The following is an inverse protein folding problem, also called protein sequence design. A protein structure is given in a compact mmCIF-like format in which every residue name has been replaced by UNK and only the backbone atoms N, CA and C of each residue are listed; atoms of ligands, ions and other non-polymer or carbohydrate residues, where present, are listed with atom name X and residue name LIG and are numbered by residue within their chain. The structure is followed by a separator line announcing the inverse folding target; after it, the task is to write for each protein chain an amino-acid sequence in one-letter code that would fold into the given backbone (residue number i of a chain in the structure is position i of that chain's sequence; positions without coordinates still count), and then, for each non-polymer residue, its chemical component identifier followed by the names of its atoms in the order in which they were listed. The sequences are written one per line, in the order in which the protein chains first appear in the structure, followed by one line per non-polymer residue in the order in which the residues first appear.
data_IF_012536467351
#
_entry.id   IF_012536467351
#
_cell.length_a   1.000
_cell.length_b   1.000
_cell.length_c   1.000
_cell.angle_alpha   90.00
_cell.angle_beta   90.00
_cell.angle_gamma   90.00
#
_symmetry.space_group_name_H-M   'P 1'
#
loop_
_entity.id
_entity.type
_entity.pdbx_description
1 polymer ?
#
# COMPACT_ATOMS: atom_id res chain seq x y z
N UNK A 1 11.27 -21.29 -25.12
CA UNK A 1 10.30 -21.46 -24.56
C UNK A 1 10.29 -22.99 -23.29
N UNK A 2 11.55 -23.45 -23.22
CA UNK A 2 11.52 -24.69 -22.31
C UNK A 2 12.53 -24.13 -21.22
N UNK A 3 13.05 -23.06 -21.02
CA UNK A 3 13.93 -22.29 -20.52
C UNK A 3 12.81 -21.38 -19.78
N UNK A 4 12.00 -20.79 -20.29
CA UNK A 4 11.05 -19.88 -19.53
C UNK A 4 9.78 -21.11 -18.65
N UNK A 5 9.52 -21.88 -19.31
CA UNK A 5 8.65 -22.87 -18.67
C UNK A 5 9.14 -23.64 -17.45
N UNK A 6 10.24 -23.71 -17.31
CA UNK A 6 11.04 -24.43 -16.46
C UNK A 6 11.61 -23.02 -15.06
N UNK A 7 11.79 -22.02 -15.65
CA UNK A 7 11.83 -20.85 -14.81
C UNK A 7 10.85 -20.45 -14.02
N UNK A 8 9.02 -20.40 -14.74
CA UNK A 8 7.85 -20.63 -14.44
C UNK A 8 7.81 -21.36 -13.57
N UNK A 9 7.76 -22.65 -13.66
CA UNK A 9 7.89 -23.93 -12.48
C UNK A 9 8.20 -23.81 -11.45
N UNK A 10 9.41 -23.40 -11.42
CA UNK A 10 10.64 -23.22 -10.32
C UNK A 10 10.31 -22.13 -9.78
N UNK A 11 9.59 -20.71 -10.56
CA UNK A 11 9.18 -20.06 -9.39
C UNK A 11 7.96 -20.00 -8.86
N UNK A 12 7.27 -20.51 -8.98
CA UNK A 12 5.86 -21.06 -8.50
C UNK A 12 5.99 -21.85 -7.12
N UNK A 13 6.63 -23.29 -7.50
CA UNK A 13 7.50 -23.88 -6.40
C UNK A 13 8.17 -23.02 -5.16
N UNK A 14 8.84 -22.26 -5.69
CA UNK A 14 9.97 -21.18 -4.83
C UNK A 14 8.87 -20.36 -4.03
N UNK A 15 7.94 -19.59 -4.70
CA UNK A 15 7.02 -18.25 -4.18
C UNK A 15 6.16 -19.64 -3.16
N UNK A 16 6.08 -20.69 -2.87
CA UNK A 16 4.90 -21.38 -2.20
C UNK A 16 5.81 -21.78 -0.86
N UNK A 17 7.22 -22.25 -1.33
CA UNK A 17 8.34 -22.55 -0.07
C UNK A 17 8.80 -21.25 0.53
N UNK A 18 9.30 -20.70 2.14
CA UNK A 18 10.33 -19.78 2.00
C UNK A 18 11.35 -20.26 1.63
N UNK A 19 11.60 -19.43 1.01
CA UNK A 19 13.10 -19.61 0.15
C UNK A 19 14.76 -19.78 0.63
N UNK A 20 15.46 -20.43 0.42
CA UNK A 20 16.60 -21.24 1.05
C UNK A 20 17.61 -20.28 -0.84
N UNK A 21 18.30 -19.30 0.25
CA UNK A 21 19.05 -17.93 -0.94
C UNK A 21 20.32 -19.17 -1.44
N UNK A 22 21.02 -20.14 -0.42
CA UNK A 22 21.67 -20.78 -1.27
C UNK A 22 21.59 -21.68 -2.48
N UNK A 23 20.06 -21.83 -2.69
CA UNK A 23 19.65 -22.50 -4.32
C UNK A 23 19.42 -21.67 -4.88
N UNK A 24 19.50 -20.14 -4.71
CA UNK A 24 19.63 -19.48 -6.03
C UNK A 24 21.04 -19.32 -6.59
N UNK A 25 21.89 -19.34 -5.34
CA UNK A 25 23.08 -19.09 -6.14
C UNK A 25 23.68 -20.24 -6.94
N UNK A 26 23.16 -21.41 -7.09
CA UNK A 26 23.43 -22.84 -7.59
C UNK A 26 22.97 -22.68 -8.63
N UNK A 27 22.11 -21.60 -9.50
CA UNK A 27 21.66 -21.84 -10.72
C UNK A 27 22.60 -21.40 -11.72
N UNK A 28 22.03 -22.06 -12.94
CA UNK A 28 22.90 -21.46 -13.87
C UNK A 28 22.50 -20.04 -14.00
N UNK A 29 23.57 -18.69 -14.60
CA UNK A 29 23.61 -17.53 -15.06
C UNK A 29 21.95 -17.22 -15.26
N UNK A 30 21.51 -17.64 -17.20
CA UNK A 30 20.64 -17.50 -17.66
C UNK A 30 19.10 -17.41 -17.00
N UNK A 31 18.81 -18.47 -16.14
CA UNK A 31 17.91 -19.30 -15.18
C UNK A 31 17.73 -18.09 -14.20
N UNK A 32 19.07 -17.77 -13.39
CA UNK A 32 18.93 -16.40 -12.32
C UNK A 32 18.50 -14.75 -12.51
N UNK A 33 19.23 -15.03 -13.85
CA UNK A 33 18.88 -13.59 -14.41
C UNK A 33 17.00 -13.21 -14.79
N UNK A 34 16.29 -14.10 -15.08
CA UNK A 34 15.06 -14.59 -15.28
C UNK A 34 14.29 -14.72 -13.96
N UNK A 35 14.92 -15.31 -13.54
CA UNK A 35 14.08 -15.29 -12.05
C UNK A 35 14.41 -14.48 -10.88
N UNK A 36 15.09 -13.40 -11.30
CA UNK A 36 15.47 -12.60 -10.92
C UNK A 36 14.41 -11.37 -10.86
N UNK A 37 14.19 -11.54 -12.07
CA UNK A 37 13.02 -10.09 -12.75
C UNK A 37 11.75 -10.96 -12.38
N UNK A 38 11.43 -12.01 -12.31
CA UNK A 38 10.07 -12.73 -11.92
C UNK A 38 9.71 -12.06 -10.66
N UNK A 39 11.26 -12.46 -9.77
CA UNK A 39 10.81 -12.35 -7.99
C UNK A 39 10.86 -10.79 -7.97
N UNK A 40 11.54 -9.64 -8.34
CA UNK A 40 10.95 -8.61 -8.20
C UNK A 40 9.89 -8.25 -8.84
N UNK A 41 9.78 -8.73 -9.54
CA UNK A 41 7.94 -8.30 -10.07
C UNK A 41 7.15 -8.81 -9.78
N UNK A 42 7.50 -10.33 -8.69
CA UNK A 42 6.44 -10.42 -7.80
C UNK A 42 6.17 -9.78 -6.49
N UNK A 43 7.06 -9.40 -6.21
CA UNK A 43 7.30 -8.76 -5.02
C UNK A 43 6.95 -7.21 -4.85
N UNK A 44 7.37 -5.93 -5.95
CA UNK A 44 6.18 -5.19 -6.32
C UNK A 44 4.93 -5.34 -6.24
N UNK A 45 4.47 -6.69 -7.16
CA UNK A 45 3.08 -6.66 -7.03
C UNK A 45 2.43 -7.04 -5.63
N UNK A 46 3.17 -7.88 -4.74
CA UNK A 46 3.00 -8.39 -3.22
C UNK A 46 2.89 -6.86 -2.52
N UNK A 47 3.71 -5.86 -2.93
CA UNK A 47 3.77 -4.82 -1.86
C UNK A 47 2.94 -3.61 -2.00
N UNK A 48 2.28 -3.55 -3.67
CA UNK A 48 1.39 -2.61 -4.30
C UNK A 48 -0.04 -3.70 -3.56
N UNK A 49 -0.35 -4.78 -3.36
CA UNK A 49 -1.63 -5.05 -2.86
C UNK A 49 -1.58 -5.05 -1.56
N UNK A 50 -0.73 -5.20 -0.60
CA UNK A 50 -0.34 -5.11 0.71
C UNK A 50 -0.73 -3.47 0.86
N UNK A 51 -0.26 -2.13 0.12
CA UNK A 51 -0.40 -0.84 0.55
C UNK A 51 -2.12 -1.07 -0.43
N UNK A 52 -2.82 -1.37 -0.56
CA UNK A 52 -4.13 -1.37 -1.28
C UNK A 52 -5.27 -2.34 -0.32
N UNK A 53 -4.66 -3.29 0.41
CA UNK A 53 -5.51 -4.12 1.74
C UNK A 53 -4.96 -3.64 3.08
N UNK A 54 -4.21 -3.18 3.36
CA UNK A 54 -3.81 -2.86 4.43
C UNK A 54 -3.80 -1.23 4.76
N UNK A 55 -4.33 -0.41 5.67
CA UNK A 55 -4.06 1.11 5.93
C UNK A 55 -2.68 1.58 6.32
N UNK A 56 -1.95 0.54 7.06
CA UNK A 56 -0.75 0.90 8.01
C UNK A 56 0.76 0.96 6.79
N UNK A 57 0.38 -0.18 6.05
CA UNK A 57 1.00 -0.42 4.82
C UNK A 57 1.02 0.60 3.90
N UNK A 58 0.16 1.09 3.64
CA UNK A 58 0.12 2.07 2.62
C UNK A 58 0.90 3.56 3.41
N UNK A 59 0.60 3.60 4.61
CA UNK A 59 1.26 4.86 5.66
C UNK A 59 2.76 4.71 5.83
N UNK A 60 3.32 3.64 5.85
CA UNK A 60 4.72 3.22 6.15
C UNK A 60 5.23 3.73 4.71
N UNK A 61 4.29 3.77 3.04
CA UNK A 61 4.84 3.48 2.16
C UNK A 61 5.14 5.18 1.41
N UNK A 62 3.86 5.71 1.92
CA UNK A 62 3.69 7.19 2.03
C UNK A 62 4.65 8.03 2.73
N UNK A 63 5.05 7.66 4.05
CA UNK A 63 5.78 8.37 4.91
C UNK A 63 6.51 7.78 5.65
N UNK A 64 7.22 7.33 5.46
CA UNK A 64 9.25 6.53 5.04
C UNK A 64 9.51 6.67 6.22
N UNK A 65 9.68 7.95 7.26
CA UNK A 65 9.95 8.32 8.96
C UNK A 65 8.54 7.89 9.62
N UNK A 66 7.80 7.48 9.53
CA UNK A 66 6.58 7.35 10.09
C UNK A 66 7.04 5.99 11.46
N UNK A 67 7.10 6.60 12.44
CA UNK A 67 7.24 5.81 13.96
C UNK A 67 5.78 5.24 14.36
N UNK A 68 6.13 4.19 14.19
CA UNK A 68 4.50 3.17 14.44
C UNK A 68 4.61 3.12 16.04
N UNK A 69 3.51 3.58 16.76
CA UNK A 69 3.56 2.71 17.95
C UNK A 69 1.86 2.78 18.48
N UNK A 70 2.15 2.06 19.22
CA UNK A 70 0.62 1.15 19.36
C UNK A 70 -0.73 1.57 19.23
N UNK A 71 -0.88 2.55 19.45
CA UNK A 71 -2.42 3.29 19.15
C UNK A 71 -2.23 3.54 17.63
N UNK A 72 -1.53 3.78 16.92
CA UNK A 72 -1.32 3.36 15.00
C UNK A 72 -2.05 2.26 14.86
N UNK A 73 -1.49 1.10 15.55
CA UNK A 73 -1.97 -0.31 15.04
C UNK A 73 -3.62 -0.44 15.27
N UNK A 74 -4.29 0.53 16.20
CA UNK A 74 -5.63 -0.15 16.65
C UNK A 74 -6.22 0.74 15.58
N UNK A 75 -5.63 2.00 15.16
CA UNK A 75 -6.75 2.71 14.63
C UNK A 75 -6.75 2.25 12.83
N UNK A 76 -5.48 1.81 12.73
CA UNK A 76 -5.08 1.22 11.48
C UNK A 76 -6.06 0.00 11.06
N UNK A 77 -6.66 -1.19 12.33
CA UNK A 77 -7.28 -1.76 12.02
C UNK A 77 -8.66 -1.33 11.95
N UNK A 78 -9.04 -0.42 12.66
CA UNK A 78 -10.11 -0.15 12.39
C UNK A 78 -10.55 0.79 11.23
N UNK A 79 -9.62 1.75 10.64
CA UNK A 79 -10.12 1.97 9.19
C UNK A 79 -9.97 0.74 8.22
N UNK A 80 -9.16 -0.53 8.15
CA UNK A 80 -9.24 -1.57 7.48
C UNK A 80 -10.88 -1.98 7.44
N UNK A 81 -11.17 -2.45 8.56
CA UNK A 81 -12.57 -2.54 8.93
C UNK A 81 -13.74 -1.71 8.03
N UNK A 82 -13.57 -0.31 8.41
CA UNK A 82 -14.25 0.49 8.12
C UNK A 82 -14.47 0.81 6.83
N UNK A 83 -13.22 0.67 5.79
CA UNK A 83 -12.53 0.68 4.25
C UNK A 83 -13.42 -0.40 3.69
N UNK A 84 -13.77 -1.74 4.23
CA UNK A 84 -14.05 -3.55 4.00
C UNK A 84 -15.35 -3.09 4.28
N UNK A 85 -16.71 -1.77 4.90
CA UNK A 85 -17.53 -1.78 5.46
C UNK A 85 -17.91 -2.87 6.36
N UNK A 86 -16.65 -3.32 7.10
CA UNK A 86 -17.38 -4.02 8.62
C UNK A 86 -18.18 -3.06 9.61
N UNK A 87 -17.63 -1.90 9.58
CA UNK A 87 -17.92 -0.91 10.82
C UNK A 87 -18.80 0.07 9.67
N UNK A 88 -19.69 1.07 10.12
CA UNK A 88 -20.14 1.86 9.22
C UNK A 88 -20.17 3.51 9.88
N UNK A 89 -19.71 3.27 11.92
CA UNK A 89 -19.40 4.71 12.27
C UNK A 89 -18.24 4.33 13.00
N UNK A 90 -17.38 5.42 13.30
CA UNK A 90 -16.38 4.89 14.15
C UNK A 90 -16.27 6.54 14.75
N UNK A 91 -15.46 6.56 15.88
CA UNK A 91 -15.52 7.91 17.01
C UNK A 91 -13.82 7.42 17.49
N UNK A 92 -13.06 8.79 17.13
CA UNK A 92 -11.92 8.55 17.65
C UNK A 92 -11.42 9.62 18.57
N UNK A 93 -11.33 9.31 19.72
CA UNK A 93 -11.03 10.10 20.76
C UNK A 93 -9.31 9.94 21.02
N UNK A 94 -8.69 11.05 21.04
CA UNK A 94 -7.15 10.43 21.36
C UNK A 94 -6.40 12.02 21.56
N UNK A 95 -6.01 12.35 22.38
CA UNK A 95 -4.96 14.02 22.73
C UNK A 95 -4.08 14.26 21.64
N UNK A 96 -3.90 15.74 21.77
CA UNK A 96 -3.34 16.52 20.62
C UNK A 96 -2.19 15.80 20.00
N UNK A 97 -1.37 16.34 18.91
CA UNK A 97 -0.09 15.65 18.82
C UNK A 97 -0.12 13.95 18.45
N UNK A 98 -0.88 13.20 18.19
CA UNK A 98 -0.89 11.79 18.71
C UNK A 98 -1.55 11.11 16.68
N UNK A 99 -1.16 11.97 16.05
CA UNK A 99 -1.47 12.13 14.66
C UNK A 99 -2.55 11.55 13.84
N UNK A 100 -3.70 12.43 14.91
CA UNK A 100 -5.16 11.73 14.57
C UNK A 100 -5.48 12.43 13.06
N UNK A 101 -5.05 13.63 13.32
CA UNK A 101 -6.00 14.63 12.21
C UNK A 101 -5.10 13.79 11.01
N UNK A 102 -4.10 13.78 11.05
CA UNK A 102 -2.92 13.37 9.45
C UNK A 102 -4.02 12.20 9.29
N UNK A 103 -4.19 10.75 10.06
CA UNK A 103 -4.25 9.64 9.76
C UNK A 103 -5.98 9.88 9.10
N UNK A 104 -6.64 10.51 9.94
CA UNK A 104 -7.97 10.88 9.67
C UNK A 104 -8.88 11.39 8.68
N UNK A 105 -8.13 12.01 8.68
CA UNK A 105 -8.50 13.58 7.56
C UNK A 105 -7.63 13.51 6.38
N UNK A 106 -6.71 13.20 5.85
CA UNK A 106 -5.28 13.04 5.48
C UNK A 106 -5.45 11.50 4.50
N UNK A 107 -4.57 10.90 5.45
CA UNK A 107 -3.99 9.04 4.92
C UNK A 107 -5.50 8.76 4.66
N UNK A 108 -6.34 8.68 5.65
CA UNK A 108 -7.54 7.35 5.49
C UNK A 108 -8.59 7.92 4.12
N UNK A 109 -9.17 9.46 3.86
CA UNK A 109 -9.27 9.60 2.50
C UNK A 109 -8.82 9.35 1.12
N UNK A 110 -7.07 9.52 1.36
CA UNK A 110 -6.43 9.23 0.16
C UNK A 110 -6.51 7.73 -0.21
N UNK A 111 -6.20 6.96 0.93
CA UNK A 111 -6.24 5.30 0.70
C UNK A 111 -7.18 4.93 0.19
N UNK A 112 -8.68 5.07 1.06
CA UNK A 112 -9.88 4.92 0.38
C UNK A 112 -10.18 5.53 -1.12
N UNK A 113 -10.09 6.18 -1.70
CA UNK A 113 -9.88 6.66 -2.91
C UNK A 113 -8.98 5.51 -3.67
N UNK A 114 -8.10 5.53 -3.16
CA UNK A 114 -6.90 4.53 -4.32
C UNK A 114 -7.18 3.16 -4.38
N UNK A 115 -8.03 3.05 -3.43
CA UNK A 115 -8.50 1.62 -2.98
C UNK A 115 -9.92 1.31 -4.10
N UNK A 116 -10.59 2.59 -4.25
CA UNK A 116 -12.00 2.84 -4.74
C UNK A 116 -12.04 4.28 -5.52
N UNK A 117 -11.83 4.28 -6.49
CA UNK A 117 -11.38 5.74 -7.52
C UNK A 117 -12.79 6.23 -7.68
N UNK A 118 -14.13 5.48 -7.76
CA UNK A 118 -15.15 5.97 -7.83
C UNK A 118 -16.07 6.71 -6.31
N UNK A 119 -15.50 6.45 -5.33
CA UNK A 119 -15.81 6.59 -4.14
C UNK A 119 -16.02 8.00 -4.02
N UNK A 120 -17.07 8.50 -3.48
CA UNK A 120 -17.27 10.01 -2.97
C UNK A 120 -17.10 9.83 -1.95
N UNK A 121 -16.69 11.07 -0.62
CA UNK A 121 -15.89 11.80 0.22
C UNK A 121 -16.21 12.75 0.77
N UNK A 122 -16.96 13.39 1.85
CA UNK A 122 -17.58 14.29 2.34
C UNK A 122 -16.34 14.60 3.51
N UNK A 123 -16.07 15.38 3.60
CA UNK A 123 -14.94 15.63 4.76
C UNK A 123 -15.84 17.49 5.13
N UNK A 124 -15.71 16.94 6.55
CA UNK A 124 -16.51 18.74 7.69
C UNK A 124 -15.55 18.92 8.32
N UNK A 125 -14.91 20.15 8.46
CA UNK A 125 -14.26 20.94 9.47
C UNK A 125 -14.64 22.05 10.12
N UNK A 126 -14.26 22.63 10.98
CA UNK A 126 -14.86 23.46 12.27
C UNK A 126 -14.19 25.36 11.40
N UNK A 127 -13.74 24.41 10.40
CA UNK A 127 -12.91 26.30 9.81
C UNK A 127 -12.25 25.89 8.04
N UNK A 128 -12.74 26.73 7.58
CA UNK A 128 -12.79 27.05 6.10
C UNK A 128 -11.46 26.72 5.72
N UNK A 129 -10.12 27.29 6.08
CA UNK A 129 -8.68 27.06 6.12
C UNK A 129 -7.95 25.58 6.05
N UNK A 130 -8.75 25.10 7.46
CA UNK A 130 -8.49 23.45 7.45
C UNK A 130 -9.28 22.72 6.38
N UNK A 131 -10.32 22.74 5.58
CA UNK A 131 -10.99 22.54 4.66
C UNK A 131 -9.69 22.58 3.55
N UNK A 132 -9.56 23.75 3.18
CA UNK A 132 -9.21 23.73 1.69
C UNK A 132 -7.65 23.38 2.14
N UNK A 133 -7.09 23.08 3.23
CA UNK A 133 -5.71 22.46 3.39
C UNK A 133 -5.34 21.63 3.08
N UNK A 134 -6.46 20.70 4.02
CA UNK A 134 -6.43 19.22 3.54
C UNK A 134 -6.98 18.68 2.13
N UNK A 135 -8.09 19.21 1.32
CA UNK A 135 -8.28 18.94 -0.09
C UNK A 135 -7.38 19.51 -0.58
N UNK A 136 -6.24 20.42 -0.88
CA UNK A 136 -4.84 20.41 -1.25
C UNK A 136 -3.80 19.20 -0.94
N UNK A 137 -3.83 18.71 0.13
CA UNK A 137 -2.69 17.49 0.62
C UNK A 137 -3.66 16.22 -0.09
N UNK A 138 -4.79 16.18 0.28
CA UNK A 138 -5.52 15.12 -0.78
C UNK A 138 -5.48 14.78 -2.17
N UNK A 139 -5.65 16.46 -2.93
CA UNK A 139 -4.75 16.46 -4.18
C UNK A 139 -3.59 16.18 -4.74
N UNK A 140 -2.60 16.69 -4.35
CA UNK A 140 -1.25 15.78 -4.18
C UNK A 140 -1.09 14.74 -4.23
N UNK A 141 -1.38 14.12 -3.01
CA UNK A 141 -1.05 12.39 -3.36
C UNK A 141 -1.88 12.15 -4.01
N UNK A 142 -3.36 11.86 -4.58
CA UNK A 142 -4.01 11.29 -5.44
C UNK A 142 -3.02 11.58 -6.82
N UNK A 143 -2.76 12.87 -7.39
CA UNK A 143 -1.81 12.53 -8.52
C UNK A 143 -0.75 11.60 -8.48
N UNK A 144 0.10 11.45 -7.28
CA UNK A 144 1.49 10.89 -6.92
C UNK A 144 0.75 9.43 -6.86
N UNK A 145 -0.22 8.61 -6.24
CA UNK A 145 -0.43 7.72 -6.12
C UNK A 145 -0.83 7.27 -8.21
N UNK A 146 -1.99 8.14 -8.78
CA UNK A 146 -2.46 7.90 -9.88
C UNK A 146 -0.81 7.73 -10.70
N UNK A 147 -0.01 8.70 -10.85
CA UNK A 147 1.32 8.35 -11.38
C UNK A 147 2.01 6.98 -11.02
N UNK A 148 2.31 7.05 -10.29
CA UNK A 148 2.64 5.67 -9.37
C UNK A 148 2.16 4.27 -10.21
N UNK A 149 0.89 4.28 -9.89
CA UNK A 149 -0.11 3.02 -10.65
C UNK A 149 -0.11 3.31 -12.34
N UNK A 150 0.06 4.23 -12.79
CA UNK A 150 0.49 4.31 -14.39
C UNK A 150 1.89 3.79 -14.67
N UNK A 151 2.76 4.15 -13.89
CA UNK A 151 4.15 3.78 -14.10
C UNK A 151 4.32 1.96 -14.04
N UNK A 152 4.03 1.33 -12.95
CA UNK A 152 3.65 0.10 -12.92
C UNK A 152 3.02 -0.40 -14.25
N UNK A 153 2.00 -0.11 -14.57
CA UNK A 153 1.60 -0.61 -15.77
C UNK A 153 2.30 -0.41 -17.30
N UNK A 154 3.25 0.58 -17.52
CA UNK A 154 3.59 0.81 -18.31
C UNK A 154 5.23 -0.38 -18.70
N UNK A 155 5.29 -1.10 -17.71
CA UNK A 155 6.36 -2.17 -17.63
C UNK A 155 6.05 -3.29 -17.95
N UNK A 156 4.42 -3.40 -18.85
CA UNK A 156 3.98 -5.10 -18.94
C UNK A 156 4.32 -4.93 -20.44
#
# INVERSE_FOLDING_TARGET
EKIFTKAKNFAKKFFEMKVDLEKIKKLPPDIKDEFMKMYLKHNERKKVENINTDFLSFVKHVWPDFIEGYHHKKIADKFNQLADGKIKRLIINMPPRHTKSEFASFLLPAWMIGRKPKLKIIQSTHTTELAVRFGRKENTMQQVLVQRSRAVVRIS
#
